data_IF_233020031386
#
_entry.id   IF_233020031386
#
_cell.length_a   1.000
_cell.length_b   1.000
_cell.length_c   1.000
_cell.angle_alpha   90.00
_cell.angle_beta   90.00
_cell.angle_gamma   90.00
#
_symmetry.space_group_name_H-M   'P 1'
#
loop_
_entity.id
_entity.type
_entity.pdbx_description
1 polymer ?
#
# COMPACT_ATOMS: atom_id res chain seq x y z
N UNK A 1 -11.15 -12.78 5.48
CA UNK A 1 -10.07 -12.02 5.88
C UNK A 1 -10.50 -10.11 6.03
N UNK A 2 -11.19 -10.13 7.27
CA UNK A 2 -11.47 -9.19 7.93
C UNK A 2 -10.16 -8.27 8.79
N UNK A 3 -9.72 -9.33 9.38
CA UNK A 3 -8.31 -9.23 9.89
C UNK A 3 -7.16 -8.08 9.39
N UNK A 4 -7.47 -7.85 7.90
CA UNK A 4 -6.30 -7.06 7.56
C UNK A 4 -7.30 -6.11 6.72
N UNK A 5 -8.59 -5.97 6.73
CA UNK A 5 -9.10 -4.83 6.35
C UNK A 5 -9.21 -3.62 7.30
N UNK A 6 -8.70 -2.54 6.89
CA UNK A 6 -8.71 -1.21 7.37
C UNK A 6 -9.85 -0.10 7.00
N UNK A 7 -10.84 -0.19 7.72
CA UNK A 7 -12.04 0.20 7.09
C UNK A 7 -12.10 2.25 6.64
N UNK A 8 -11.27 3.08 7.44
CA UNK A 8 -10.77 4.33 7.04
C UNK A 8 -10.44 4.47 6.14
N UNK A 9 -9.13 3.32 5.53
CA UNK A 9 -8.42 3.23 4.37
C UNK A 9 -9.34 3.00 3.15
N UNK A 10 -9.83 2.25 3.06
CA UNK A 10 -11.10 1.58 2.01
C UNK A 10 -12.20 2.92 1.90
N UNK A 11 -12.77 3.53 2.80
CA UNK A 11 -13.43 4.64 2.69
C UNK A 11 -12.91 5.48 1.84
N UNK A 12 -11.52 5.69 2.19
CA UNK A 12 -10.76 6.83 2.32
C UNK A 12 -10.40 6.93 0.37
N UNK A 13 -9.44 5.54 0.03
CA UNK A 13 -9.63 5.13 -1.38
C UNK A 13 -10.86 5.34 -2.33
N UNK A 14 -12.00 5.16 -1.90
CA UNK A 14 -13.00 4.70 -2.65
C UNK A 14 -13.63 5.91 -3.00
N UNK A 15 -13.36 7.01 -2.03
CA UNK A 15 -13.93 8.61 -2.81
C UNK A 15 -12.82 9.13 -3.93
N UNK A 16 -12.01 8.49 -4.48
CA UNK A 16 -11.18 8.57 -5.53
C UNK A 16 -11.56 7.87 -7.09
N UNK A 17 -12.48 6.92 -6.53
CA UNK A 17 -12.76 6.02 -7.55
C UNK A 17 -14.56 6.05 -8.56
N UNK A 18 -15.01 7.29 -7.97
CA UNK A 18 -16.17 7.64 -8.94
C UNK A 18 -16.02 7.73 -10.63
N UNK A 19 -14.64 7.93 -10.89
CA UNK A 19 -15.15 7.42 -12.35
C UNK A 19 -14.08 5.94 -12.82
N UNK A 20 -13.53 5.54 -11.88
CA UNK A 20 -13.39 4.77 -11.93
C UNK A 20 -11.43 4.34 -12.30
N UNK A 21 -10.70 5.18 -12.00
CA UNK A 21 -9.60 5.43 -12.37
C UNK A 21 -9.26 6.07 -11.28
N UNK A 22 -7.55 5.14 -11.18
CA UNK A 22 -7.06 5.79 -9.05
C UNK A 22 -5.58 6.23 -10.34
N UNK A 23 -5.69 7.52 -9.60
CA UNK A 23 -3.93 8.05 -10.71
C UNK A 23 -2.75 8.10 -9.55
N UNK A 24 -1.85 7.15 -10.04
CA UNK A 24 -0.72 7.29 -9.42
C UNK A 24 0.21 7.68 -10.07
N UNK A 25 1.27 8.36 -8.81
CA UNK A 25 2.62 8.59 -9.14
C UNK A 25 3.88 8.12 -8.41
N UNK A 26 5.08 7.78 -9.48
CA UNK A 26 6.00 6.89 -8.56
C UNK A 26 6.97 7.85 -8.92
N UNK A 27 7.98 8.79 -8.03
CA UNK A 27 8.82 9.57 -8.15
C UNK A 27 10.35 9.20 -8.75
N UNK A 28 10.50 7.93 -8.25
CA UNK A 28 12.21 7.04 -8.70
C UNK A 28 11.34 5.79 -9.34
N UNK A 29 10.80 5.48 -10.26
CA UNK A 29 10.09 4.49 -10.55
C UNK A 29 11.55 3.37 -11.04
N UNK A 30 10.36 1.96 -10.73
CA UNK A 30 11.32 0.90 -11.21
C UNK A 30 11.02 -0.37 -11.83
N UNK A 31 11.24 -1.08 -12.09
CA UNK A 31 10.83 -2.69 -12.82
C UNK A 31 9.83 -3.09 -11.90
N UNK A 32 10.44 -3.28 -10.57
CA UNK A 32 9.79 -3.49 -9.32
C UNK A 32 8.00 -2.66 -9.30
N UNK A 33 8.33 -1.33 -8.95
CA UNK A 33 7.31 -0.87 -8.65
C UNK A 33 6.26 -0.69 -10.21
N UNK A 34 6.71 -0.76 -11.53
CA UNK A 34 5.57 -0.67 -12.26
C UNK A 34 4.99 -2.09 -12.52
N UNK A 35 5.56 -3.22 -11.91
CA UNK A 35 5.07 -4.44 -12.08
C UNK A 35 4.21 -4.23 -11.04
N UNK A 36 4.39 -3.69 -9.52
CA UNK A 36 3.32 -3.81 -8.51
C UNK A 36 2.24 -3.20 -8.83
N UNK A 37 2.45 -2.05 -9.61
CA UNK A 37 1.06 -1.02 -10.48
C UNK A 37 0.23 -2.23 -11.13
N UNK A 38 1.49 -2.50 -12.22
CA UNK A 38 0.24 -3.56 -13.48
C UNK A 38 -0.28 -4.81 -12.64
N UNK A 39 0.17 -5.56 -11.70
CA UNK A 39 -0.60 -6.46 -11.14
C UNK A 39 -1.69 -6.31 -10.35
N UNK A 40 -1.26 -5.07 -9.82
CA UNK A 40 -2.84 -4.27 -8.85
C UNK A 40 -4.25 -4.07 -9.76
N UNK A 41 -3.65 -3.72 -10.74
CA UNK A 41 -4.53 -2.90 -12.20
C UNK A 41 -5.18 -4.43 -12.77
N UNK A 42 -4.84 -5.30 -12.77
CA UNK A 42 -5.05 -7.11 -12.79
C UNK A 42 -6.11 -7.49 -11.90
N UNK A 43 -6.05 -7.10 -11.05
CA UNK A 43 -7.12 -7.53 -9.69
C UNK A 43 -7.94 -7.18 -9.58
N UNK A 44 -8.14 -5.50 -9.73
CA UNK A 44 -8.65 -4.96 -9.38
C UNK A 44 -10.28 -4.21 -10.18
N UNK A 45 -11.51 -3.64 -9.60
CA UNK A 45 -11.89 -3.46 -10.08
C UNK A 45 -12.15 -1.89 -11.33
N UNK A 46 -11.07 -1.20 -10.83
CA UNK A 46 -10.81 0.38 -11.38
C UNK A 46 -9.35 -0.15 -12.05
N UNK A 47 -9.29 0.68 -12.57
CA UNK A 47 -8.45 1.36 -13.56
C UNK A 47 -7.04 1.56 -13.21
N UNK A 48 -5.64 1.61 -12.87
CA UNK A 48 -4.60 2.89 -12.56
C UNK A 48 -3.81 3.13 -13.58
N UNK A 49 -3.84 4.04 -13.21
CA UNK A 49 -3.30 5.41 -14.32
C UNK A 49 -2.04 5.58 -13.72
N UNK A 50 -0.99 5.48 -14.27
CA UNK A 50 0.59 6.01 -14.12
C UNK A 50 0.90 7.24 -14.81
N UNK A 51 0.80 8.15 -13.62
CA UNK A 51 1.03 10.05 -14.46
C UNK A 51 2.53 10.20 -14.20
N UNK A 52 2.60 11.16 -15.13
CA UNK A 52 4.83 11.45 -15.03
C UNK A 52 4.83 12.11 -14.66
N UNK A 53 3.84 13.29 -14.09
CA UNK A 53 4.28 14.44 -12.82
C UNK A 53 3.08 13.96 -11.49
N UNK A 54 3.47 14.57 -10.74
CA UNK A 54 2.46 14.43 -9.21
C UNK A 54 1.26 15.35 -9.15
N UNK A 55 1.17 16.21 -10.10
CA UNK A 55 0.33 17.17 -9.76
C UNK A 55 -1.07 17.37 -9.73
N UNK A 56 -1.91 15.71 -10.32
CA UNK A 56 -3.02 15.22 -10.23
C UNK A 56 -3.11 13.82 -9.61
N UNK A 57 -2.00 13.56 -9.16
CA UNK A 57 -1.90 12.14 -8.30
C UNK A 57 -2.62 11.96 -7.01
N UNK A 58 -3.41 10.91 -7.35
CA UNK A 58 -4.19 10.50 -5.69
C UNK A 58 -3.41 9.61 -4.90
N UNK A 59 -2.48 9.31 -5.74
CA UNK A 59 -1.64 8.23 -4.85
C UNK A 59 -0.17 8.73 -5.54
N UNK A 60 0.97 9.17 -4.31
CA UNK A 60 2.27 9.49 -5.07
C UNK A 60 2.84 9.15 -4.10
N UNK A 61 3.92 8.36 -4.46
CA UNK A 61 5.28 7.64 -4.09
C UNK A 61 6.70 8.94 -4.15
N UNK A 62 7.19 8.99 -2.87
CA UNK A 62 7.88 9.38 -2.72
C UNK A 62 9.06 8.68 -1.95
N UNK A 63 10.85 8.54 -2.51
CA UNK A 63 11.91 7.85 -1.99
C UNK A 63 12.61 9.13 -0.72
N UNK A 64 12.98 9.23 0.42
CA UNK A 64 13.30 10.61 1.27
C UNK A 64 14.43 9.98 2.45
N UNK A 65 15.77 10.60 2.69
CA UNK A 65 16.58 10.09 3.35
C UNK A 65 15.85 10.47 4.62
N UNK A 66 15.41 10.79 5.05
CA UNK A 66 14.70 11.30 6.48
C UNK A 66 12.90 10.90 6.59
N UNK A 67 12.29 10.74 7.13
CA UNK A 67 10.93 10.98 7.52
C UNK A 67 10.46 11.54 8.18
N UNK A 68 9.57 12.18 8.32
CA UNK A 68 9.04 13.39 8.98
C UNK A 68 8.73 13.42 10.25
N UNK A 69 8.84 14.24 11.46
CA UNK A 69 8.55 14.13 12.81
C UNK A 69 7.09 13.85 13.16
N UNK A 70 6.72 12.66 13.92
CA UNK A 70 7.54 12.11 14.88
C UNK A 70 8.17 10.80 14.32
N UNK A 71 8.29 10.43 13.19
CA UNK A 71 7.90 9.21 12.25
C UNK A 71 9.61 8.98 11.88
N UNK A 72 10.51 9.68 12.42
CA UNK A 72 11.59 9.51 12.08
C UNK A 72 12.23 8.10 12.40
N UNK A 73 11.79 6.86 12.83
CA UNK A 73 12.00 5.36 13.21
C UNK A 73 11.06 5.12 12.18
N UNK A 74 10.51 5.27 11.44
CA UNK A 74 9.95 4.75 10.34
C UNK A 74 10.29 4.17 8.97
N UNK A 75 10.88 3.12 8.26
CA UNK A 75 10.90 2.74 6.97
C UNK A 75 10.12 3.39 6.09
N UNK A 76 8.67 2.94 6.12
CA UNK A 76 7.98 3.72 5.19
C UNK A 76 6.63 4.16 5.86
N UNK A 77 5.93 5.26 5.25
CA UNK A 77 4.45 5.72 5.85
C UNK A 77 3.59 5.65 4.67
N UNK A 78 2.22 5.73 4.77
CA UNK A 78 0.88 6.16 4.17
C UNK A 78 0.41 7.06 4.31
N UNK A 79 0.78 8.44 4.35
CA UNK A 79 -0.67 9.44 4.62
C UNK A 79 -1.24 9.61 3.96
N UNK A 80 -2.68 10.12 4.60
CA UNK A 80 -3.83 10.28 4.04
C UNK A 80 -3.71 11.70 3.81
N UNK A 81 -3.93 12.07 2.75
CA UNK A 81 -4.21 13.40 2.23
C UNK A 81 -5.61 13.79 1.63
N UNK A 82 -6.14 15.52 1.49
CA UNK A 82 -7.46 15.35 0.61
C UNK A 82 -7.25 15.19 -0.68
N UNK A 83 -6.09 14.68 -0.98
CA UNK A 83 -6.43 14.76 -2.64
C UNK A 83 -6.39 12.37 -3.02
N UNK A 84 -6.01 11.90 -1.56
CA UNK A 84 -5.64 10.37 -1.72
C UNK A 84 -4.65 10.18 -0.66
N UNK A 85 -3.32 9.71 -0.71
CA UNK A 85 -2.47 9.29 -0.06
C UNK A 85 -1.10 9.73 -0.97
N UNK A 86 0.03 9.99 0.10
CA UNK A 86 1.37 10.16 0.09
C UNK A 86 2.39 9.32 0.62
N UNK A 87 3.14 8.10 -0.14
CA UNK A 87 3.84 7.55 0.55
C UNK A 87 4.89 8.05 0.12
N UNK A 88 5.93 7.70 1.47
CA UNK A 88 6.79 7.77 1.75
C UNK A 88 7.79 6.36 1.64
N UNK A 89 8.82 6.58 1.39
CA UNK A 89 9.58 5.20 1.65
C UNK A 89 11.33 5.88 1.87
N UNK A 90 11.86 5.25 3.14
CA UNK A 90 13.27 5.55 3.24
C UNK A 90 14.36 5.45 1.95
N UNK A 91 14.94 6.23 1.64
CA UNK A 91 16.11 5.78 0.37
C UNK A 91 17.02 4.31 0.95
N UNK A 92 17.31 4.58 2.09
CA UNK A 92 18.55 3.49 2.57
C UNK A 92 17.80 2.46 3.26
N UNK A 93 16.38 2.12 3.03
CA UNK A 93 16.10 1.28 3.66
C UNK A 93 16.55 -0.14 3.06
N UNK A 94 16.68 -1.38 3.82
CA UNK A 94 17.42 -3.08 3.57
C UNK A 94 16.48 -3.45 2.58
N UNK A 95 14.89 -3.36 2.65
CA UNK A 95 14.40 -4.17 2.02
C UNK A 95 12.53 -2.98 1.25
N UNK A 96 13.50 -1.98 0.47
CA UNK A 96 13.02 -1.48 -0.16
C UNK A 96 11.24 -1.64 -0.88
N UNK A 97 11.49 -3.26 -1.90
CA UNK A 97 10.90 -3.53 -2.20
C UNK A 97 9.19 -4.11 -0.85
N UNK A 98 9.55 -4.17 -0.38
CA UNK A 98 8.53 -4.63 0.61
C UNK A 98 7.96 -3.68 1.36
N UNK A 99 8.71 -2.95 1.55
CA UNK A 99 8.38 -1.07 1.88
C UNK A 99 7.21 -0.21 1.15
N UNK A 100 7.32 -0.33 -0.44
CA UNK A 100 6.08 -0.22 -1.27
C UNK A 100 5.09 -0.71 -0.94
N UNK A 101 5.29 -2.63 -1.34
CA UNK A 101 4.60 -3.43 -1.15
C UNK A 101 3.35 -2.99 -0.16
N UNK A 102 4.03 -2.28 1.06
CA UNK A 102 3.12 -2.70 2.55
C UNK A 102 2.52 -1.18 2.41
N UNK A 103 3.29 -0.32 2.14
CA UNK A 103 2.43 0.84 2.29
C UNK A 103 1.42 1.10 0.77
N UNK A 104 1.65 0.71 -0.50
CA UNK A 104 0.54 0.74 -0.87
C UNK A 104 -0.50 0.09 -0.70
N UNK A 105 0.02 -1.35 0.01
CA UNK A 105 -1.82 -1.82 0.78
C UNK A 105 -2.10 -1.14 1.86
N UNK A 106 -1.80 -0.58 2.84
CA UNK A 106 -2.25 1.08 3.54
C UNK A 106 -3.28 1.89 2.87
N UNK A 107 -2.33 1.93 1.31
CA UNK A 107 -3.16 2.30 0.66
C UNK A 107 -4.52 1.87 0.00
N UNK A 108 -4.71 0.57 -0.13
CA UNK A 108 -5.39 -0.36 -0.80
C UNK A 108 -6.60 -0.29 0.47
N UNK A 109 -6.67 0.01 1.46
CA UNK A 109 -7.47 -0.56 2.84
C UNK A 109 -7.10 -1.86 3.60
N UNK A 110 -6.13 -2.03 3.18
CA UNK A 110 -5.14 -3.08 4.10
C UNK A 110 -4.33 -2.47 5.86
N UNK A 111 -4.84 -3.10 6.56
CA UNK A 111 -3.97 -3.01 7.71
C UNK A 111 -2.85 -3.93 8.11
N UNK A 112 -2.36 -3.86 9.17
CA UNK A 112 -1.68 -4.98 10.08
C UNK A 112 -2.33 -5.64 10.70
N UNK A 113 -1.56 -6.85 10.85
CA UNK A 113 -2.66 -8.21 11.09
C UNK A 113 -2.53 -8.01 12.50
N UNK A 114 -1.59 -7.26 13.30
CA UNK A 114 -1.66 -6.97 14.85
C UNK A 114 -2.21 -5.88 15.58
N UNK A 115 -2.79 -5.28 14.55
CA UNK A 115 -2.81 -3.63 14.85
C UNK A 115 -4.96 -4.39 15.46
N UNK A 116 -4.84 -3.72 16.41
CA UNK A 116 -6.57 -4.24 17.05
C UNK A 116 -7.38 -2.65 17.15
N UNK A 117 -7.01 -1.76 16.08
CA UNK A 117 -7.73 -0.70 15.88
C UNK A 117 -9.08 -0.42 15.84
N UNK A 118 -9.92 -1.83 15.27
CA UNK A 118 -10.70 -2.15 14.81
C UNK A 118 -11.68 -3.35 15.62
N UNK A 119 -11.00 -3.80 17.01
CA UNK A 119 -10.37 -5.37 17.51
C UNK A 119 -10.83 -6.16 16.92
N UNK A 120 -9.74 -6.04 15.63
CA UNK A 120 -10.09 -7.61 14.66
C UNK A 120 -7.90 -7.66 14.82
N UNK A 121 -7.53 -8.26 15.28
CA UNK A 121 -6.23 -8.83 15.44
C UNK A 121 -6.11 -10.34 14.43
N UNK A 122 -4.79 -10.68 14.25
CA UNK A 122 -4.47 -12.32 13.49
C UNK A 122 -3.18 -12.23 14.05
N UNK A 123 -3.29 -12.86 15.07
CA UNK A 123 -1.79 -12.76 15.54
C UNK A 123 -0.82 -14.53 15.01
N UNK A 124 0.55 -14.01 15.00
CA UNK A 124 1.29 -15.59 14.22
C UNK A 124 1.74 -15.44 12.95
N UNK A 125 1.29 -14.00 12.28
CA UNK A 125 1.60 -13.79 11.04
C UNK A 125 2.59 -13.60 10.74
N UNK A 126 3.39 -13.70 8.99
CA UNK A 126 4.50 -13.64 9.09
C UNK A 126 4.31 -13.32 7.68
N UNK A 127 5.65 -12.71 7.20
CA UNK A 127 5.88 -12.48 5.27
C UNK A 127 5.40 -13.45 4.19
N UNK A 128 4.78 -14.69 4.54
CA UNK A 128 4.35 -15.72 4.02
C UNK A 128 3.26 -15.21 3.83
N UNK A 129 2.13 -15.07 5.07
CA UNK A 129 1.19 -14.98 5.07
C UNK A 129 0.81 -13.89 4.21
N UNK A 130 1.09 -12.31 4.89
CA UNK A 130 0.77 -11.02 4.34
C UNK A 130 2.07 -10.17 4.52
N UNK A 131 2.35 -9.39 3.51
CA UNK A 131 2.83 -8.20 3.60
C UNK A 131 3.04 -6.94 4.33
N UNK A 132 1.70 -7.06 5.21
CA UNK A 132 1.26 -6.23 6.02
C UNK A 132 2.03 -6.51 7.64
N UNK A 133 2.34 -7.78 7.87
CA UNK A 133 3.33 -8.46 8.71
C UNK A 133 4.83 -7.47 9.18
N UNK A 134 5.13 -7.47 10.18
CA UNK A 134 6.57 -6.95 10.26
C UNK A 134 7.94 -8.33 10.99
N UNK A 135 6.91 -9.78 10.78
CA UNK A 135 7.66 -10.77 11.23
C UNK A 135 8.17 -11.52 9.72
N UNK A 136 9.18 -11.06 9.70
CA UNK A 136 10.35 -11.08 8.33
C UNK A 136 10.87 -12.83 8.06
N UNK A 137 10.36 -13.58 7.37
CA UNK A 137 10.92 -15.04 7.04
C UNK A 137 11.67 -14.92 5.94
N UNK A 138 10.96 -13.72 4.65
CA UNK A 138 11.82 -14.40 3.31
C UNK A 138 11.27 -13.24 2.86
N UNK A 139 12.09 -12.58 1.63
CA UNK A 139 12.41 -11.34 0.87
C UNK A 139 10.84 -11.46 0.57
N UNK A 140 10.63 -10.62 0.42
CA UNK A 140 8.91 -10.10 0.01
C UNK A 140 8.98 -9.80 -1.53
N UNK A 141 8.62 -10.11 -2.74
CA UNK A 141 8.59 -9.57 -3.68
C UNK A 141 7.22 -9.67 -4.89
N UNK A 142 6.08 -9.90 -3.82
CA UNK A 142 5.09 -9.48 -4.21
C UNK A 142 4.12 -9.52 -3.12
N UNK A 143 2.52 -9.27 -3.27
CA UNK A 143 1.28 -9.50 -2.30
C UNK A 143 1.47 -11.04 -1.95
N UNK A 144 0.72 -11.27 -1.25
CA UNK A 144 0.79 -12.76 -1.02
C UNK A 144 -0.94 -13.03 -0.97
N UNK A 145 -1.20 -14.11 -0.80
CA UNK A 145 -2.24 -14.63 -0.46
C UNK A 145 -3.36 -13.91 -0.10
N UNK A 146 -3.01 -13.94 0.90
CA UNK A 146 -4.05 -12.91 2.14
C UNK A 146 -4.36 -12.23 1.57
N UNK A 147 -3.10 -11.25 1.37
CA UNK A 147 -3.02 -9.69 0.74
C UNK A 147 -4.16 -9.57 -0.41
N UNK A 148 -3.91 -10.42 -1.44
CA UNK A 148 -4.91 -10.85 -2.66
C UNK A 148 -6.55 -10.83 -2.63
N UNK A 149 -6.29 -12.06 -1.98
CA UNK A 149 -7.79 -12.34 -1.25
C UNK A 149 -8.47 -11.05 -0.40
N UNK A 150 -7.84 -10.51 -0.09
CA UNK A 150 -8.56 -9.41 0.79
C UNK A 150 -9.13 -7.72 -0.53
N UNK A 151 -7.91 -7.46 -1.30
CA UNK A 151 -8.09 -7.06 -2.31
C UNK A 151 -9.04 -7.01 -3.23
N UNK A 152 -8.85 -8.29 -3.58
CA UNK A 152 -10.21 -8.30 -4.33
C UNK A 152 -11.35 -8.79 -4.16
N UNK A 153 -11.69 -8.92 -2.80
CA UNK A 153 -12.69 -8.46 -2.17
C UNK A 153 -13.13 -7.23 -1.99
N UNK A 154 -12.37 -6.47 -1.48
CA UNK A 154 -12.29 -4.84 -1.98
C UNK A 154 -12.86 -4.17 -2.75
N UNK A 155 -12.20 -4.55 -4.03
CA UNK A 155 -12.73 -3.89 -4.97
C UNK A 155 -12.79 -5.61 -6.38
N UNK A 156 -14.20 -6.01 -5.88
CA UNK A 156 -14.28 -6.97 -7.17
C UNK A 156 -14.54 -7.02 -8.47
N UNK A 157 -13.89 -7.26 -9.43
CA UNK A 157 -13.56 -6.98 -11.10
C UNK A 157 -15.54 -7.71 -11.31
#
# INVERSE_FOLDING_TARGET
MEELIYPRNYQHTSQFLDDNILKVYVDSPTRFTRNMLATTDEMVSFDIKVLKKPKHAEVAFYEQNAMPEPYGYAAGLCIPTEKGYTILVKKIANDKKWIYLHEWGHALGLEHPHDDRDGDVWYDTDTNDTVMSYNWISPVRAFRPADVDTITGLYPV
#
